data_IF_133576970646
#
_entry.id   IF_133576970646
#
_cell.length_a   1.000
_cell.length_b   1.000
_cell.length_c   1.000
_cell.angle_alpha   90.00
_cell.angle_beta   90.00
_cell.angle_gamma   90.00
#
_symmetry.space_group_name_H-M   'P 1'
#
loop_
_entity.id
_entity.type
_entity.pdbx_description
1 polymer ?
#
# COMPACT_ATOMS: atom_id res chain seq x y z
N UNK A 1 -3.17 -10.98 -5.56
CA UNK A 1 -2.59 -10.46 -6.84
C UNK A 1 -2.15 -8.96 -7.15
N UNK A 2 -0.90 -8.84 -7.36
CA UNK A 2 -0.47 -7.34 -7.80
C UNK A 2 -1.30 -6.66 -8.84
N UNK A 3 -1.60 -5.38 -8.58
CA UNK A 3 -2.14 -4.66 -9.80
C UNK A 3 -3.65 -5.23 -10.03
N UNK A 4 -4.30 -5.66 -8.91
CA UNK A 4 -6.00 -6.45 -8.95
C UNK A 4 -6.86 -4.72 -8.29
N UNK A 5 -6.09 -3.91 -6.85
CA UNK A 5 -6.93 -3.43 -6.39
C UNK A 5 -7.52 -2.09 -7.42
N UNK A 6 -6.91 -1.50 -7.86
CA UNK A 6 -7.34 0.02 -8.79
C UNK A 6 -8.41 -0.72 -9.61
N UNK A 7 -8.50 -1.62 -10.95
CA UNK A 7 -9.74 -1.98 -11.62
C UNK A 7 -10.81 -2.96 -10.81
N UNK A 8 -10.52 -3.56 -9.71
CA UNK A 8 -11.43 -4.16 -8.69
C UNK A 8 -12.17 -2.97 -8.25
N UNK A 9 -11.35 -1.53 -7.74
CA UNK A 9 -12.19 -0.65 -6.97
C UNK A 9 -13.25 0.01 -8.10
N UNK A 10 -12.39 0.44 -9.43
CA UNK A 10 -13.71 0.96 -10.59
C UNK A 10 -14.47 -0.30 -11.19
N UNK A 11 -14.59 -1.24 -10.83
CA UNK A 11 -15.51 -2.29 -11.05
C UNK A 11 -16.64 -2.01 -10.35
N UNK A 12 -15.97 -2.25 -8.34
CA UNK A 12 -16.97 -2.31 -7.66
C UNK A 12 -17.57 -0.53 -7.58
N UNK A 13 -17.46 0.55 -8.07
CA UNK A 13 -17.56 1.51 -7.81
C UNK A 13 -18.69 1.74 -9.24
N UNK A 14 -18.42 1.22 -10.06
CA UNK A 14 -19.38 1.34 -11.82
C UNK A 14 -20.31 0.27 -11.24
N UNK A 15 -20.32 -0.78 -10.57
CA UNK A 15 -21.56 -1.50 -9.80
C UNK A 15 -22.37 -1.04 -8.66
N UNK A 16 -22.00 -0.16 -7.54
CA UNK A 16 -22.52 0.69 -6.87
C UNK A 16 -21.97 2.26 -6.66
N UNK A 17 -22.77 3.06 -7.92
CA UNK A 17 -22.07 4.45 -8.11
C UNK A 17 -22.62 4.98 -6.95
N UNK A 18 -23.56 4.86 -5.96
CA UNK A 18 -23.82 6.04 -4.73
C UNK A 18 -22.77 5.28 -3.50
N UNK A 19 -21.80 4.37 -3.59
CA UNK A 19 -21.10 4.04 -2.43
C UNK A 19 -20.04 4.44 -2.20
N UNK A 20 -19.15 4.93 -1.16
CA UNK A 20 -18.13 5.18 -1.41
C UNK A 20 -16.81 4.02 -1.35
N UNK A 21 -15.95 3.82 -2.53
CA UNK A 21 -15.05 2.65 -2.83
C UNK A 21 -13.77 3.08 -2.48
N UNK A 22 -13.58 2.09 -1.44
CA UNK A 22 -12.07 2.35 -1.04
C UNK A 22 -11.03 1.33 -1.43
N UNK A 23 -9.97 1.07 -2.29
CA UNK A 23 -9.30 0.10 -2.70
C UNK A 23 -7.64 0.84 -1.95
N UNK A 24 -7.43 -0.35 -0.71
CA UNK A 24 -6.06 -0.43 -0.10
C UNK A 24 -4.86 -0.96 -0.99
N UNK A 25 -4.13 -0.46 -1.19
CA UNK A 25 -2.88 -1.44 -2.33
C UNK A 25 -1.36 -0.87 -2.10
N UNK A 26 -0.38 -2.00 -1.94
CA UNK A 26 0.93 -1.20 -2.17
C UNK A 26 1.42 -0.78 -3.21
N UNK A 27 2.58 -0.03 -3.04
CA UNK A 27 3.43 0.46 -4.28
C UNK A 27 3.59 0.57 -5.09
N UNK A 28 3.96 -1.23 -4.84
CA UNK A 28 4.71 -2.08 -5.87
C UNK A 28 3.27 -2.82 -6.34
N UNK A 29 2.18 -2.77 -6.02
CA UNK A 29 0.89 -3.21 -7.09
C UNK A 29 0.28 -2.39 -7.63
N UNK A 30 0.25 -0.74 -6.96
CA UNK A 30 -0.57 0.18 -7.46
C UNK A 30 0.27 0.64 -8.73
N UNK A 31 1.12 0.35 -8.82
CA UNK A 31 2.36 0.83 -10.00
C UNK A 31 2.19 0.45 -11.27
N UNK A 32 1.64 -1.23 -11.11
CA UNK A 32 0.80 -2.16 -12.03
C UNK A 32 -0.25 -1.94 -13.18
N UNK A 33 -1.18 -0.50 -12.34
CA UNK A 33 -2.35 -0.61 -13.00
C UNK A 33 -3.12 0.93 -12.94
N UNK A 34 -1.96 1.53 -12.39
CA UNK A 34 -2.39 2.90 -11.80
C UNK A 34 -2.77 4.32 -13.18
N UNK A 35 -2.49 3.47 -14.83
CA UNK A 35 -3.18 4.14 -15.68
C UNK A 35 -4.20 4.05 -15.82
N UNK A 36 -5.34 3.15 -14.67
CA UNK A 36 -6.72 2.97 -14.95
C UNK A 36 -7.29 4.45 -14.12
N UNK A 37 -6.44 5.19 -13.37
CA UNK A 37 -6.98 6.27 -12.98
C UNK A 37 -7.39 7.23 -14.04
N UNK A 38 -6.39 7.09 -15.46
CA UNK A 38 -7.25 7.89 -16.60
C UNK A 38 -8.57 8.04 -16.73
N UNK A 39 -9.00 6.47 -17.07
CA UNK A 39 -10.31 5.77 -17.24
C UNK A 39 -11.40 6.15 -16.24
N UNK A 40 -11.19 6.43 -15.12
CA UNK A 40 -12.10 6.49 -14.34
C UNK A 40 -12.33 7.73 -13.84
N UNK A 41 -10.86 9.02 -14.34
CA UNK A 41 -11.34 10.66 -14.56
C UNK A 41 -11.90 10.92 -15.48
N UNK A 42 -12.02 10.03 -16.45
CA UNK A 42 -12.47 10.42 -17.65
C UNK A 42 -14.20 9.83 -17.81
N UNK A 43 -14.80 8.81 -16.84
CA UNK A 43 -15.95 8.54 -16.48
C UNK A 43 -16.60 8.83 -15.69
N UNK A 44 -15.98 9.78 -14.70
CA UNK A 44 -16.58 10.42 -13.31
C UNK A 44 -16.63 9.23 -12.85
N UNK A 45 -15.56 8.23 -12.34
CA UNK A 45 -15.67 6.57 -11.60
C UNK A 45 -14.75 7.25 -10.28
N UNK A 46 -15.34 7.70 -9.24
CA UNK A 46 -14.64 8.78 -8.11
C UNK A 46 -14.37 7.29 -6.86
N UNK A 47 -13.39 6.53 -7.27
CA UNK A 47 -12.42 5.75 -6.47
C UNK A 47 -11.68 6.27 -5.62
N UNK A 48 -11.46 5.86 -4.39
CA UNK A 48 -10.57 6.09 -3.75
C UNK A 48 -9.65 5.84 -3.32
N UNK A 49 -8.27 5.61 -3.54
CA UNK A 49 -6.99 4.21 -2.87
C UNK A 49 -6.19 5.03 -2.29
N UNK A 50 -6.03 4.26 -1.62
CA UNK A 50 -5.03 4.56 -0.26
C UNK A 50 -3.44 3.43 -0.77
N UNK A 51 -2.57 4.04 -0.82
CA UNK A 51 -1.47 3.47 -1.44
C UNK A 51 -0.57 3.49 -0.66
N UNK A 52 -0.30 2.44 0.56
CA UNK A 52 0.33 2.01 1.46
C UNK A 52 2.37 1.96 0.79
N UNK A 53 2.66 2.66 1.05
CA UNK A 53 3.75 3.06 0.68
C UNK A 53 5.34 2.73 1.66
N UNK A 54 5.70 1.55 1.81
CA UNK A 54 6.91 1.14 2.14
C UNK A 54 8.32 1.47 1.48
N UNK A 55 8.06 1.60 0.45
CA UNK A 55 9.16 1.65 -0.55
C UNK A 55 9.92 -0.16 -1.01
N UNK A 56 8.59 -0.96 -1.32
CA UNK A 56 9.70 -2.17 -1.19
C UNK A 56 8.54 -3.48 -1.78
N UNK A 57 8.27 -4.34 -2.17
CA UNK A 57 7.76 -5.39 -2.59
C UNK A 57 7.66 -6.18 -1.09
N UNK A 58 6.60 -6.13 -0.32
CA UNK A 58 7.06 -5.87 1.22
C UNK A 58 7.01 -7.38 1.31
N UNK A 59 5.88 -7.94 1.48
CA UNK A 59 6.10 -9.50 1.21
C UNK A 59 6.91 -10.11 0.35
N UNK A 60 7.53 -9.98 0.10
CA UNK A 60 8.38 -10.45 -0.84
C UNK A 60 10.01 -10.71 -0.08
N UNK A 61 10.47 -9.16 0.66
CA UNK A 61 11.43 -8.74 1.47
C UNK A 61 11.16 -9.54 2.69
N UNK A 62 9.90 -9.86 3.25
CA UNK A 62 9.43 -10.58 4.18
C UNK A 62 10.13 -12.00 4.21
N UNK A 63 10.21 -12.43 3.60
CA UNK A 63 10.18 -13.73 2.82
C UNK A 63 11.57 -13.86 2.59
N UNK A 64 12.64 -12.77 2.24
CA UNK A 64 13.65 -13.09 1.94
C UNK A 64 14.42 -12.68 3.65
N UNK A 65 13.53 -12.01 4.71
CA UNK A 65 14.25 -11.33 5.50
C UNK A 65 14.22 -12.92 6.81
N UNK A 66 13.18 -13.99 6.61
CA UNK A 66 12.73 -15.15 7.42
C UNK A 66 13.03 -16.22 7.01
N UNK A 67 13.51 -16.55 5.64
CA UNK A 67 13.91 -17.62 4.81
C UNK A 67 14.80 -17.76 4.09
N UNK A 68 15.54 -16.53 3.43
CA UNK A 68 16.52 -16.62 2.96
C UNK A 68 17.85 -15.93 3.45
N UNK A 69 18.56 -15.78 4.82
CA UNK A 69 19.04 -15.12 5.45
C UNK A 69 19.48 -13.47 5.01
N UNK A 70 18.28 -13.12 5.14
CA UNK A 70 18.28 -11.68 4.77
C UNK A 70 19.19 -11.17 3.34
N UNK A 71 18.98 -12.14 2.55
CA UNK A 71 19.45 -11.83 1.17
C UNK A 71 18.56 -11.13 0.37
N UNK A 72 18.55 -10.13 -0.08
CA UNK A 72 17.30 -9.38 -0.17
C UNK A 72 18.11 -9.27 -1.73
N UNK A 73 17.14 -9.20 -3.02
CA UNK A 73 17.35 -9.61 -4.14
C UNK A 73 15.82 -8.69 -5.07
N UNK A 74 16.09 -7.72 -5.57
CA UNK A 74 15.14 -6.86 -6.64
C UNK A 74 13.79 -6.17 -5.90
N UNK A 75 13.51 -6.37 -4.25
CA UNK A 75 12.48 -6.15 -3.30
C UNK A 75 12.51 -4.49 -3.06
N UNK A 76 13.76 -3.92 -3.42
CA UNK A 76 13.77 -2.61 -2.48
C UNK A 76 13.19 -1.61 -4.00
N UNK A 77 12.51 -0.33 -3.34
CA UNK A 77 11.47 -0.02 -4.62
C UNK A 77 12.17 1.41 -4.53
N UNK A 78 12.68 1.80 -3.41
CA UNK A 78 13.50 2.76 -2.84
C UNK A 78 15.15 3.33 -3.67
N UNK A 79 14.43 3.80 -4.95
CA UNK A 79 15.39 4.52 -5.77
C UNK A 79 15.45 5.88 -6.23
N UNK A 80 15.99 6.44 -6.61
CA UNK A 80 16.19 8.23 -6.42
C UNK A 80 15.14 8.04 -7.80
N UNK A 81 14.51 7.63 -8.12
CA UNK A 81 13.40 7.54 -9.17
C UNK A 81 12.53 7.17 -9.36
N UNK A 82 11.79 6.76 -7.85
CA UNK A 82 10.53 6.43 -8.10
C UNK A 82 9.46 7.39 -7.82
N UNK A 83 8.02 7.20 -8.69
CA UNK A 83 7.24 7.94 -8.92
C UNK A 83 6.85 8.72 -7.82
N UNK A 84 6.54 10.24 -7.46
CA UNK A 84 6.06 10.65 -6.60
C UNK A 84 4.25 10.35 -6.83
N UNK A 85 3.85 9.63 -6.02
CA UNK A 85 2.43 9.17 -6.44
C UNK A 85 1.28 10.28 -6.04
N UNK A 86 1.38 11.11 -5.69
CA UNK A 86 0.48 12.63 -5.69
C UNK A 86 0.46 12.71 -7.00
N UNK A 87 1.71 13.11 -7.33
CA UNK A 87 2.06 14.31 -8.61
C UNK A 87 1.45 13.40 -9.76
N UNK A 88 1.90 11.97 -9.39
CA UNK A 88 1.40 10.66 -11.07
C UNK A 88 -0.42 10.67 -10.91
N UNK A 89 -1.24 10.86 -9.83
CA UNK A 89 -2.13 11.02 -9.32
C UNK A 89 -2.94 11.93 -10.60
N UNK A 90 -2.02 13.17 -10.01
CA UNK A 90 -3.05 14.63 -10.42
C UNK A 90 -2.65 14.57 -11.96
N UNK A 91 -1.44 14.25 -12.70
CA UNK A 91 -1.15 14.01 -14.05
C UNK A 91 -2.26 13.24 -14.33
N UNK A 92 -3.03 12.55 -13.90
CA UNK A 92 -3.88 11.39 -14.65
C UNK A 92 -5.30 11.80 -14.25
N UNK A 93 -5.31 12.82 -13.46
CA UNK A 93 -6.58 14.00 -13.68
C UNK A 93 -7.15 13.58 -12.17
N UNK A 94 -6.96 12.85 -11.36
CA UNK A 94 -7.38 11.97 -10.04
C UNK A 94 -6.91 13.59 -8.70
N UNK A 95 -7.41 12.82 -7.82
CA UNK A 95 -6.52 14.20 -6.27
C UNK A 95 -5.68 13.23 -6.23
N UNK A 96 -4.32 13.98 -5.92
CA UNK A 96 -3.48 13.53 -5.26
C UNK A 96 -3.26 14.08 -3.61
N UNK A 97 -3.27 13.03 -2.87
CA UNK A 97 -2.57 13.48 -1.07
C UNK A 97 -1.56 12.72 -0.63
N UNK A 98 -1.06 13.03 0.34
CA UNK A 98 -0.09 12.33 1.30
C UNK A 98 0.17 12.89 2.79
N UNK A 99 0.08 11.69 3.32
CA UNK A 99 0.31 11.08 5.02
C UNK A 99 1.61 10.55 5.08
N UNK A 100 2.71 11.54 5.87
CA UNK A 100 3.97 10.87 6.45
C UNK A 100 3.91 10.43 7.75
N UNK A 101 3.02 11.49 8.49
CA UNK A 101 2.83 11.17 10.08
C UNK A 101 1.62 10.44 10.59
N UNK A 102 1.38 9.94 11.62
CA UNK A 102 -0.68 9.68 11.90
C UNK A 102 -1.05 11.05 11.98
N UNK A 103 -0.62 12.02 12.45
CA UNK A 103 -1.68 13.33 12.76
C UNK A 103 -2.20 13.90 11.53
N UNK A 104 -1.28 13.56 10.05
CA UNK A 104 -1.94 14.42 9.16
C UNK A 104 -2.70 13.70 8.56
N UNK A 105 -3.22 12.09 9.09
CA UNK A 105 -4.10 10.85 8.40
C UNK A 105 -5.49 11.38 8.37
N UNK A 106 -6.06 12.10 9.47
CA UNK A 106 -7.15 12.73 9.50
C UNK A 106 -7.49 13.81 8.55
N UNK A 107 -6.59 14.73 8.30
CA UNK A 107 -6.89 15.97 7.49
C UNK A 107 -7.46 14.78 5.89
N UNK A 108 -6.14 14.00 5.84
CA UNK A 108 -5.95 13.44 4.27
C UNK A 108 -7.49 13.15 4.30
N UNK A 109 -8.12 11.95 4.88
CA UNK A 109 -8.94 11.18 4.99
C UNK A 109 -10.19 12.01 4.80
N UNK A 110 -9.91 13.15 5.80
CA UNK A 110 -11.36 13.91 5.36
C UNK A 110 -11.38 14.96 4.14
N UNK A 111 -10.38 15.08 3.39
CA UNK A 111 -10.30 15.72 1.69
C UNK A 111 -10.43 14.32 1.29
N UNK A 112 -9.84 13.59 1.47
CA UNK A 112 -10.51 11.84 0.76
C UNK A 112 -11.94 11.94 0.44
N UNK A 113 -12.76 12.35 1.85
CA UNK A 113 -13.98 11.51 1.89
C UNK A 113 -15.30 13.21 1.38
N UNK A 114 -14.43 14.36 0.87
CA UNK A 114 -14.83 15.46 0.63
C UNK A 114 -15.28 14.95 -1.09
N UNK A 115 -13.65 14.47 -1.48
CA UNK A 115 -13.85 14.87 -2.81
C UNK A 115 -14.16 13.48 -3.72
N UNK A 116 -15.83 13.79 -4.10
CA UNK A 116 -16.83 12.98 -5.20
C UNK A 116 -17.27 13.09 -6.33
N UNK A 117 -15.88 14.29 -7.20
CA UNK A 117 -15.83 14.73 -8.33
C UNK A 117 -15.29 13.95 -9.57
N UNK A 118 -13.68 13.37 -8.40
CA UNK A 118 -12.91 12.55 -9.49
C UNK A 118 -11.96 11.67 -8.72
N UNK A 119 -11.57 10.84 -8.99
CA UNK A 119 -10.93 9.65 -8.49
C UNK A 119 -9.94 10.31 -7.44
N UNK A 120 -9.11 9.73 -6.38
CA UNK A 120 -8.80 10.20 -5.05
C UNK A 120 -7.60 9.24 -4.60
N UNK A 121 -6.02 9.98 -4.64
CA UNK A 121 -4.81 8.65 -4.30
C UNK A 121 -4.37 9.80 -3.36
N UNK A 122 -4.64 8.59 -2.05
CA UNK A 122 -4.07 8.95 -0.99
C UNK A 122 -2.39 7.56 -0.66
N UNK A 123 -1.50 8.49 -0.84
CA UNK A 123 -0.47 7.96 -0.39
C UNK A 123 0.54 7.47 1.34
N UNK A 124 -0.12 6.90 1.76
CA UNK A 124 0.73 6.96 3.05
C UNK A 124 1.89 5.80 3.42
N UNK A 125 3.00 7.08 3.84
CA UNK A 125 3.99 6.81 3.76
C UNK A 125 4.45 5.81 5.27
N UNK A 126 5.11 4.82 5.04
CA UNK A 126 5.26 3.46 6.47
C UNK A 126 6.57 3.01 6.46
N UNK A 127 6.67 2.66 7.44
CA UNK A 127 7.91 2.05 8.09
C UNK A 127 8.41 1.13 7.05
N UNK A 128 9.48 0.79 6.27
CA UNK A 128 10.36 0.32 5.07
C UNK A 128 10.02 -1.77 5.81
N UNK A 129 10.62 -1.75 7.14
CA UNK A 129 10.71 -2.97 7.67
C UNK A 129 9.16 -3.44 8.28
N UNK A 130 8.02 -2.90 8.03
CA UNK A 130 7.05 -3.65 8.61
C UNK A 130 6.41 -4.39 8.02
N UNK A 131 6.25 -5.68 8.97
CA UNK A 131 5.97 -6.98 8.57
C UNK A 131 4.01 -7.07 8.33
N UNK A 132 3.72 -8.28 7.89
CA UNK A 132 2.68 -8.95 8.23
C UNK A 132 2.57 -9.85 8.90
N UNK A 133 1.60 -10.20 9.99
CA UNK A 133 1.30 -10.75 11.50
C UNK A 133 0.33 -11.68 11.64
N UNK A 134 -0.16 -12.25 12.29
CA UNK A 134 0.50 -13.25 11.97
C UNK A 134 1.05 -14.14 10.78
N UNK A 135 2.00 -15.29 10.33
CA UNK A 135 2.05 -15.62 9.10
C UNK A 135 2.25 -17.34 9.50
N UNK A 136 1.99 -18.00 8.64
CA UNK A 136 2.23 -19.08 8.37
C UNK A 136 2.90 -19.71 6.82
N UNK A 137 3.92 -19.60 7.23
CA UNK A 137 4.94 -20.29 6.17
C UNK A 137 4.84 -21.79 5.05
N UNK A 138 4.76 -21.48 3.81
CA UNK A 138 4.50 -22.22 2.79
C UNK A 138 4.96 -23.66 3.68
N UNK A 139 4.05 -24.41 3.25
CA UNK A 139 4.57 -25.91 3.76
C UNK A 139 4.77 -27.05 5.18
N UNK A 140 4.09 -25.43 5.87
CA UNK A 140 3.87 -25.98 7.29
C UNK A 140 2.19 -25.86 7.85
N UNK A 141 2.53 -26.57 9.16
CA UNK A 141 1.45 -26.94 9.58
C UNK A 141 0.60 -25.30 10.18
N UNK A 142 -0.92 -24.93 10.19
CA UNK A 142 -1.35 -23.77 10.65
C UNK A 142 -1.22 -23.33 12.38
N UNK A 143 -0.11 -24.93 13.21
CA UNK A 143 -0.18 -24.84 14.67
C UNK A 143 1.42 -24.11 14.53
N UNK A 144 2.15 -23.94 13.42
CA UNK A 144 3.12 -23.53 13.51
C UNK A 144 2.93 -22.12 13.24
N UNK A 145 2.48 -21.44 13.57
CA UNK A 145 2.26 -19.76 13.31
C UNK A 145 3.18 -18.67 13.27
N UNK A 146 3.77 -18.21 12.66
CA UNK A 146 4.85 -17.43 13.57
C UNK A 146 4.01 -15.55 13.63
N UNK A 147 4.71 -14.90 14.46
CA UNK A 147 4.21 -13.50 15.50
C UNK A 147 5.27 -12.86 15.54
N UNK A 148 5.14 -11.44 15.58
CA UNK A 148 5.99 -10.36 15.16
C UNK A 148 7.35 -10.31 16.55
N UNK A 149 6.69 -11.17 17.83
CA UNK A 149 7.36 -11.36 18.59
C UNK A 149 8.77 -12.35 18.63
N UNK A 150 8.24 -13.22 17.90
CA UNK A 150 9.88 -14.06 17.66
C UNK A 150 10.66 -13.62 16.40
N UNK A 151 10.67 -12.45 16.57
CA UNK A 151 11.80 -11.41 15.37
C UNK A 151 11.98 -10.68 16.44
N UNK A 152 11.65 -10.17 17.76
CA UNK A 152 11.77 -9.51 18.44
C UNK A 152 13.53 -9.12 18.65
N UNK A 153 14.04 -8.24 18.66
CA UNK A 153 15.81 -8.20 18.77
C UNK A 153 15.70 -8.96 20.43
N UNK A 154 16.35 -9.20 20.84
CA UNK A 154 16.75 -9.89 21.87
C UNK A 154 18.13 -8.66 22.58
N UNK A 155 17.02 -7.98 23.45
CA UNK A 155 17.65 -6.90 23.99
C UNK A 155 18.67 -7.76 25.48
N UNK A 156 19.51 -7.51 24.81
CA UNK A 156 20.45 -7.78 25.55
C UNK A 156 20.53 -6.66 27.13
N UNK A 157 19.87 -7.44 28.26
CA UNK A 157 19.78 -6.72 29.44
C UNK A 157 20.90 -6.02 29.85
N UNK A 158 21.08 -4.73 29.48
CA UNK A 158 21.98 -3.94 30.70
C UNK A 158 22.25 -4.55 31.86
N UNK A 159 23.66 -5.13 31.88
CA UNK A 159 23.98 -5.60 33.32
C UNK A 159 24.36 -3.92 34.00
N UNK A 160 22.91 -3.42 34.55
CA UNK A 160 23.42 -2.46 35.41
C UNK A 160 24.88 -2.57 36.95
#
# INVERSE_FOLDING_TARGET
TMGYCVPAAMGAKTGRPNDVVWGIDGDGCFQMTNQELVTCALNDIPIKIAVINNQSLGMVRQWQTLFYDKRYSSTNLDTHRIPDFPALAEAMGALGLRAETPEEVEEVLALAMATNDRPVVVEFVVHKDAMVWPMVAAGTSNDDIKIARDLAPVWEEEVL
#
